data_IF_732981792430
#
_entry.id   IF_732981792430
#
_cell.length_a   1.000
_cell.length_b   1.000
_cell.length_c   1.000
_cell.angle_alpha   90.00
_cell.angle_beta   90.00
_cell.angle_gamma   90.00
#
_symmetry.space_group_name_H-M   'P 1'
#
loop_
_entity.id
_entity.type
_entity.pdbx_description
1 polymer ?
#
# COMPACT_ATOMS: atom_id res chain seq x y z
N UNK A 1 36.57 62.24 12.58
CA UNK A 1 37.41 63.26 11.58
C UNK A 1 36.92 62.45 10.35
N UNK A 2 36.13 62.73 9.88
CA UNK A 2 35.79 63.42 9.02
C UNK A 2 36.00 62.89 7.37
N UNK A 3 35.65 63.10 6.20
CA UNK A 3 34.38 63.71 5.76
C UNK A 3 34.71 63.31 3.92
N UNK A 4 33.64 63.65 3.34
CA UNK A 4 33.28 63.91 2.02
C UNK A 4 34.03 63.07 1.21
N UNK A 5 33.40 62.40 -0.13
CA UNK A 5 32.18 63.61 -1.23
C UNK A 5 32.81 63.79 -2.38
N UNK A 6 32.15 63.25 -3.13
CA UNK A 6 32.06 63.71 -4.48
C UNK A 6 30.60 63.74 -5.24
N UNK A 7 30.20 64.56 -5.85
CA UNK A 7 28.90 64.31 -6.69
C UNK A 7 29.73 64.36 -8.36
N UNK A 8 29.04 63.94 -9.19
CA UNK A 8 27.34 64.91 -10.26
C UNK A 8 26.55 63.80 -11.12
N UNK A 9 25.97 63.51 -11.84
CA UNK A 9 25.27 64.58 -12.43
C UNK A 9 23.67 64.48 -12.76
N UNK A 10 23.49 65.32 -13.01
CA UNK A 10 21.40 65.75 -12.93
C UNK A 10 21.39 65.15 -14.38
N UNK A 11 19.78 64.36 -14.59
CA UNK A 11 18.99 65.13 -15.49
C UNK A 11 17.87 65.32 -15.11
N UNK A 12 16.49 66.20 -16.12
CA UNK A 12 15.24 66.73 -15.41
C UNK A 12 13.75 66.18 -16.11
N UNK A 13 13.01 65.89 -15.50
CA UNK A 13 11.71 66.14 -16.21
C UNK A 13 10.77 65.79 -14.93
N UNK A 14 9.73 66.96 -14.29
CA UNK A 14 8.71 67.60 -14.45
C UNK A 14 7.35 66.82 -14.79
N UNK A 15 6.25 66.76 -14.41
CA UNK A 15 5.67 67.63 -13.60
C UNK A 15 4.50 67.36 -13.16
N UNK A 16 4.34 67.99 -11.60
CA UNK A 16 3.09 68.10 -10.75
C UNK A 16 1.66 67.34 -10.95
N UNK A 17 0.98 67.12 -10.07
CA UNK A 17 0.41 67.48 -8.85
C UNK A 17 -1.23 68.24 -8.91
N UNK A 18 -1.70 68.10 -7.98
CA UNK A 18 -3.26 67.80 -7.59
C UNK A 18 -4.04 69.35 -7.51
N UNK A 19 -5.41 68.82 -7.25
CA UNK A 19 -6.53 69.25 -7.02
C UNK A 19 -7.01 70.72 -6.90
N UNK A 20 -8.54 70.71 -7.36
CA UNK A 20 -9.23 72.46 -6.96
C UNK A 20 -10.76 71.88 -7.22
N UNK A 21 -11.49 72.04 -5.75
CA UNK A 21 -12.78 72.14 -5.76
C UNK A 21 -13.37 73.31 -5.69
N UNK A 22 -14.54 73.04 -6.10
CA UNK A 22 -15.49 74.33 -6.12
C UNK A 22 -16.78 74.23 -6.44
N UNK A 23 -18.58 73.70 -5.69
CA UNK A 23 -19.55 74.50 -5.52
C UNK A 23 -19.96 74.27 -6.85
N UNK A 24 -21.21 74.30 -7.13
CA UNK A 24 -22.98 74.17 -6.05
C UNK A 24 -24.36 74.15 -7.27
N UNK A 25 -24.98 73.57 -6.55
CA UNK A 25 -26.24 73.38 -6.96
C UNK A 25 -27.50 73.35 -8.06
N UNK A 26 -28.33 72.66 -7.41
CA UNK A 26 -29.69 72.30 -7.87
C UNK A 26 -30.33 71.51 -8.76
N UNK A 27 -31.29 70.92 -8.07
CA UNK A 27 -32.64 70.22 -8.07
C UNK A 27 -33.29 68.65 -8.35
N UNK A 28 -33.64 68.12 -7.96
CA UNK A 28 -34.99 67.34 -7.38
C UNK A 28 -35.72 67.13 -8.32
N UNK A 29 -35.76 65.49 -8.57
CA UNK A 29 -37.23 65.21 -8.42
C UNK A 29 -37.24 63.45 -8.29
N UNK A 30 -38.22 62.71 -7.24
CA UNK A 30 -39.14 62.08 -7.27
C UNK A 30 -38.61 60.69 -8.00
N UNK A 31 -38.73 59.59 -7.14
CA UNK A 31 -39.67 58.10 -6.82
C UNK A 31 -39.41 57.36 -8.18
N UNK A 32 -38.87 56.17 -7.26
CA UNK A 32 -39.49 54.63 -7.38
C UNK A 32 -38.77 53.78 -6.55
N UNK A 33 -39.52 53.31 -5.61
CA UNK A 33 -39.45 52.15 -5.00
C UNK A 33 -38.73 50.80 -5.76
N UNK A 34 -37.72 50.10 -4.96
CA UNK A 34 -37.66 48.92 -5.44
C UNK A 34 -37.57 47.87 -3.96
N UNK A 35 -38.54 47.39 -3.57
CA UNK A 35 -38.51 46.87 -2.26
C UNK A 35 -37.68 45.11 -1.99
N UNK A 36 -37.19 45.32 -0.32
CA UNK A 36 -37.01 43.79 -0.29
C UNK A 36 -36.71 42.77 -1.26
N UNK A 37 -35.51 41.75 -0.97
CA UNK A 37 -35.42 40.49 -0.87
C UNK A 37 -35.99 39.35 -1.71
N UNK A 38 -34.85 39.14 -2.79
CA UNK A 38 -34.91 37.92 -3.27
C UNK A 38 -34.87 36.92 -2.03
N UNK A 39 -35.65 36.29 -1.45
CA UNK A 39 -35.22 35.05 -1.21
C UNK A 39 -34.59 34.00 -2.16
N UNK A 40 -33.06 34.13 -2.21
CA UNK A 40 -32.33 32.73 -2.70
C UNK A 40 -32.71 31.63 -1.93
N UNK A 41 -33.95 30.73 -1.89
CA UNK A 41 -33.56 29.58 -0.99
C UNK A 41 -33.02 29.16 -2.26
N UNK A 42 -32.04 29.08 -2.42
CA UNK A 42 -31.27 27.81 -3.19
C UNK A 42 -31.58 26.64 -2.42
N UNK A 43 -32.20 26.01 -3.10
CA UNK A 43 -33.30 24.34 -2.88
C UNK A 43 -31.97 23.34 -2.53
N UNK A 44 -31.51 23.46 -1.31
CA UNK A 44 -30.38 23.30 -0.66
C UNK A 44 -30.49 21.35 -0.49
N UNK A 45 -32.00 20.99 -0.57
CA UNK A 45 -32.37 19.43 -0.21
C UNK A 45 -32.30 19.13 -1.80
N UNK A 46 -32.43 19.60 -2.65
CA UNK A 46 -32.13 18.91 -3.96
C UNK A 46 -30.95 18.41 -4.55
N UNK A 47 -29.58 19.29 -3.80
CA UNK A 47 -28.22 18.74 -4.34
C UNK A 47 -27.98 17.42 -3.85
N UNK A 48 -28.43 17.18 -2.40
CA UNK A 48 -28.18 16.46 -1.36
C UNK A 48 -28.93 14.94 -1.88
N UNK A 49 -30.32 15.55 -2.72
CA UNK A 49 -30.38 14.16 -2.73
C UNK A 49 -29.47 13.60 -4.27
N UNK A 50 -29.67 14.31 -4.87
CA UNK A 50 -28.85 14.07 -6.30
C UNK A 50 -27.35 13.40 -6.40
N UNK A 51 -26.67 13.95 -5.55
CA UNK A 51 -25.48 13.76 -4.83
C UNK A 51 -25.54 12.04 -4.12
N UNK A 52 -26.54 12.15 -3.40
CA UNK A 52 -26.93 10.50 -2.92
C UNK A 52 -27.27 9.59 -3.31
N UNK A 53 -27.93 10.01 -4.66
CA UNK A 53 -28.51 9.23 -5.65
C UNK A 53 -27.32 8.89 -6.74
N UNK A 54 -26.62 9.62 -7.04
CA UNK A 54 -25.55 9.23 -7.63
C UNK A 54 -24.09 8.64 -7.16
N UNK A 55 -24.06 8.85 -5.66
CA UNK A 55 -23.07 7.58 -4.89
C UNK A 55 -23.55 6.74 -5.15
N UNK A 56 -25.03 6.46 -4.56
CA UNK A 56 -25.82 4.95 -4.73
C UNK A 56 -25.50 4.17 -5.83
N UNK A 57 -25.58 4.93 -7.16
CA UNK A 57 -25.59 4.60 -8.32
C UNK A 57 -24.19 4.21 -8.50
N UNK A 58 -23.24 4.54 -7.94
CA UNK A 58 -21.91 4.16 -8.09
C UNK A 58 -21.14 2.86 -6.97
N UNK A 59 -21.78 3.00 -6.15
CA UNK A 59 -21.72 1.88 -4.92
C UNK A 59 -22.52 0.75 -5.20
N UNK A 60 -23.87 0.70 -5.42
CA UNK A 60 -24.45 -0.42 -6.16
C UNK A 60 -23.45 -1.66 -6.88
N UNK A 61 -23.45 -2.76 -6.08
CA UNK A 61 -22.75 -3.59 -6.71
C UNK A 61 -23.50 -5.07 -6.17
N UNK A 62 -23.95 -5.74 -7.08
CA UNK A 62 -25.19 -6.61 -6.20
C UNK A 62 -23.80 -7.89 -5.43
N UNK A 63 -24.27 -7.62 -4.11
CA UNK A 63 -23.38 -8.10 -3.42
C UNK A 63 -23.13 -9.57 -3.07
N UNK A 64 -23.70 -9.72 -3.96
CA UNK A 64 -23.64 -11.31 -4.47
C UNK A 64 -22.36 -11.82 -4.80
N UNK A 65 -22.06 -10.77 -6.14
CA UNK A 65 -21.14 -10.99 -7.12
C UNK A 65 -19.60 -10.74 -6.53
N UNK A 66 -19.31 -9.83 -5.33
CA UNK A 66 -18.55 -9.47 -4.71
C UNK A 66 -18.13 -10.44 -3.65
N UNK A 67 -19.37 -10.80 -3.11
CA UNK A 67 -18.86 -12.77 -1.96
C UNK A 67 -18.35 -13.43 -2.94
N UNK A 68 -18.97 -13.75 -4.16
CA UNK A 68 -18.50 -15.15 -4.80
C UNK A 68 -17.21 -14.90 -5.44
N UNK A 69 -16.80 -13.62 -5.57
CA UNK A 69 -15.47 -13.47 -6.26
C UNK A 69 -14.69 -13.38 -4.34
N UNK A 70 -14.86 -12.98 -3.48
CA UNK A 70 -14.26 -13.10 -2.24
C UNK A 70 -13.60 -14.53 -1.63
N UNK A 71 -15.05 -15.34 -2.56
CA UNK A 71 -14.85 -16.85 -2.24
C UNK A 71 -14.04 -17.40 -2.66
N UNK A 72 -13.59 -17.61 -3.84
CA UNK A 72 -13.16 -17.65 -5.45
C UNK A 72 -11.77 -17.29 -5.47
N UNK A 73 -11.39 -15.87 -4.45
CA UNK A 73 -9.83 -15.57 -4.05
C UNK A 73 -9.37 -16.63 -3.08
N UNK A 74 -10.41 -16.74 -2.01
CA UNK A 74 -9.94 -16.96 -0.67
C UNK A 74 -9.63 -18.98 -1.12
N UNK A 75 -10.79 -19.51 -2.24
CA UNK A 75 -10.73 -20.73 -2.68
C UNK A 75 -8.90 -20.81 -3.48
N UNK A 76 -8.63 -20.02 -3.91
CA UNK A 76 -7.53 -19.73 -4.93
C UNK A 76 -6.40 -19.74 -4.02
N UNK A 77 -6.34 -19.11 -3.01
CA UNK A 77 -5.54 -18.65 -1.63
C UNK A 77 -5.41 -19.76 -1.15
N UNK A 78 -6.33 -20.95 -0.66
CA UNK A 78 -5.59 -22.05 -0.38
C UNK A 78 -5.06 -22.74 -0.93
N UNK A 79 -5.53 -22.89 -1.96
CA UNK A 79 -4.79 -23.74 -2.87
C UNK A 79 -3.09 -23.66 -3.14
N UNK A 80 -2.75 -22.25 -3.34
CA UNK A 80 -1.46 -21.68 -3.40
C UNK A 80 -1.02 -22.18 -1.84
N UNK A 81 -1.66 -21.63 -0.43
CA UNK A 81 -0.76 -22.05 0.46
C UNK A 81 -0.63 -23.43 1.17
N UNK A 82 -1.38 -24.46 -0.09
CA UNK A 82 -0.71 -26.32 0.40
C UNK A 82 0.50 -26.03 -0.67
N UNK A 83 0.80 -25.12 -1.42
CA UNK A 83 1.89 -25.71 -2.59
C UNK A 83 2.97 -24.81 -1.55
N UNK A 84 2.95 -23.41 -0.58
CA UNK A 84 3.24 -22.90 -0.11
C UNK A 84 4.24 -23.75 0.88
N UNK A 85 3.42 -24.45 1.41
CA UNK A 85 4.17 -25.08 2.75
C UNK A 85 4.95 -26.59 1.79
N UNK A 86 4.36 -27.36 0.98
CA UNK A 86 4.96 -28.42 0.54
C UNK A 86 6.64 -28.28 0.04
N UNK A 87 6.84 -26.20 -0.69
CA UNK A 87 7.92 -25.84 -1.74
C UNK A 87 8.81 -25.39 -0.67
N UNK A 88 8.12 -24.59 0.31
CA UNK A 88 9.48 -24.55 1.78
C UNK A 88 9.32 -24.69 2.42
N UNK A 89 8.82 -26.30 2.20
CA UNK A 89 9.25 -27.36 3.56
C UNK A 89 10.85 -27.54 3.51
N UNK A 90 11.55 -27.56 5.24
CA UNK A 90 12.92 -27.63 5.06
C UNK A 90 13.72 -26.30 4.33
N UNK A 91 13.15 -25.37 3.61
CA UNK A 91 13.78 -24.22 3.65
C UNK A 91 14.17 -23.27 5.09
N UNK A 92 15.08 -22.05 4.30
CA UNK A 92 15.31 -21.15 5.18
C UNK A 92 14.46 -19.79 4.76
N UNK A 93 13.65 -19.78 3.84
CA UNK A 93 12.30 -18.99 3.36
C UNK A 93 11.40 -18.55 4.65
N UNK A 94 10.83 -17.75 4.81
CA UNK A 94 9.61 -17.12 6.10
C UNK A 94 8.28 -18.40 6.08
N UNK A 95 7.39 -18.85 6.29
CA UNK A 95 6.52 -20.42 6.64
C UNK A 95 5.32 -19.20 6.49
N UNK A 96 4.87 -19.56 4.83
CA UNK A 96 3.78 -18.81 4.90
C UNK A 96 2.65 -19.73 5.56
N UNK A 97 1.58 -18.88 5.79
CA UNK A 97 0.41 -18.88 6.59
C UNK A 97 -0.74 -19.02 5.94
N UNK A 98 -1.87 -19.63 5.85
CA UNK A 98 -3.10 -19.34 5.51
C UNK A 98 -3.42 -18.29 5.09
N UNK A 99 -3.78 -17.38 3.88
CA UNK A 99 -4.14 -16.02 3.97
C UNK A 99 -5.56 -15.67 4.37
N UNK A 100 -5.80 -14.58 4.84
CA UNK A 100 -6.74 -13.77 5.47
C UNK A 100 -6.95 -12.59 4.12
N UNK A 101 -8.37 -12.72 4.12
CA UNK A 101 -9.45 -11.41 3.40
C UNK A 101 -9.21 -10.59 4.02
N UNK A 102 -8.81 -9.53 3.21
CA UNK A 102 -8.86 -7.92 3.78
C UNK A 102 -9.14 -7.16 3.07
N UNK A 103 -9.47 -5.87 3.36
CA UNK A 103 -9.87 -4.76 2.02
C UNK A 103 -11.45 -4.27 1.65
N UNK A 104 -11.61 -3.89 1.34
CA UNK A 104 -12.91 -3.37 1.00
C UNK A 104 -13.92 -4.33 0.02
N UNK A 105 -13.41 -4.89 -0.92
CA UNK A 105 -14.16 -6.19 -1.32
C UNK A 105 -14.53 -7.09 -0.04
N UNK A 106 -13.73 -7.68 0.21
CA UNK A 106 -14.01 -8.45 1.76
C UNK A 106 -14.85 -8.11 3.02
N UNK A 107 -14.93 -6.84 2.58
CA UNK A 107 -15.42 -5.98 3.67
C UNK A 107 -17.14 -5.50 3.18
N UNK A 108 -17.59 -6.52 1.86
CA UNK A 108 -18.63 -6.05 0.67
C UNK A 108 -19.25 -5.02 -0.02
N UNK A 109 -18.20 -3.96 0.05
CA UNK A 109 -18.01 -2.55 -0.78
C UNK A 109 -16.76 -2.80 -2.05
N UNK A 110 -17.36 -2.04 -3.04
CA UNK A 110 -15.92 -1.77 -4.03
C UNK A 110 -17.06 -0.31 -4.74
N UNK A 111 -15.76 1.07 -4.93
CA UNK A 111 -16.33 1.80 -5.66
C UNK A 111 -16.81 1.75 -7.21
N UNK A 112 -15.80 0.57 -8.08
CA UNK A 112 -16.51 0.25 -9.25
C UNK A 112 -16.55 -1.28 -9.35
N UNK A 113 -17.18 -1.93 -10.39
CA UNK A 113 -16.76 -3.06 -11.45
C UNK A 113 -14.96 -3.56 -11.44
N UNK A 114 -15.12 -2.17 -12.57
CA UNK A 114 -13.31 -2.74 -13.15
C UNK A 114 -12.39 -2.45 -12.14
N UNK A 115 -12.40 -2.02 -10.66
CA UNK A 115 -11.57 -1.62 -9.91
C UNK A 115 -11.27 -2.38 -9.05
N UNK A 116 -12.37 -3.14 -8.51
CA UNK A 116 -12.57 -4.30 -7.62
C UNK A 116 -10.84 -5.07 -7.20
N UNK A 117 -10.10 -5.05 -6.15
CA UNK A 117 -9.19 -5.51 -5.81
C UNK A 117 -9.00 -6.46 -4.69
N UNK A 118 -9.33 -7.92 -5.13
CA UNK A 118 -8.95 -8.95 -3.73
C UNK A 118 -8.09 -8.74 -3.03
N UNK A 119 -7.80 -7.97 -1.93
CA UNK A 119 -6.53 -7.90 -1.37
C UNK A 119 -6.26 -9.23 -0.02
N UNK A 120 -5.61 -9.70 -0.25
CA UNK A 120 -5.38 -11.12 1.02
C UNK A 120 -4.06 -10.69 1.54
N UNK A 121 -4.39 -10.86 2.95
CA UNK A 121 -2.56 -10.79 3.72
C UNK A 121 -2.32 -12.71 4.39
N UNK A 122 -1.34 -12.45 3.47
CA UNK A 122 -0.79 -13.93 4.02
C UNK A 122 0.20 -13.60 5.32
N UNK A 123 0.26 -14.55 6.31
CA UNK A 123 1.25 -14.20 7.55
C UNK A 123 2.16 -14.91 6.94
N UNK A 124 3.39 -14.42 7.38
CA UNK A 124 4.86 -15.36 7.84
C UNK A 124 5.04 -15.29 8.54
N UNK A 125 5.40 -16.59 9.34
CA UNK A 125 6.42 -17.13 10.45
C UNK A 125 8.04 -16.78 10.01
N UNK A 126 9.01 -17.37 11.20
CA UNK A 126 10.38 -17.10 10.89
C UNK A 126 10.87 -18.47 10.85
N UNK A 127 11.83 -19.18 9.82
CA UNK A 127 12.12 -20.21 9.49
C UNK A 127 12.92 -20.98 10.50
N UNK A 128 13.43 -21.82 10.56
CA UNK A 128 13.94 -22.61 11.58
C UNK A 128 15.57 -21.54 11.78
N UNK A 129 15.86 -21.78 13.58
CA UNK A 129 16.92 -21.17 13.14
C UNK A 129 17.11 -19.51 13.49
N UNK A 130 15.80 -18.85 12.96
CA UNK A 130 15.36 -17.62 13.04
C UNK A 130 14.38 -16.93 13.63
N UNK A 131 14.25 -15.91 14.05
CA UNK A 131 13.63 -15.25 15.05
C UNK A 131 13.00 -13.53 14.05
N UNK A 132 11.77 -13.34 14.41
CA UNK A 132 11.23 -12.21 13.61
C UNK A 132 10.75 -11.19 15.04
N UNK A 133 11.79 -9.90 15.16
CA UNK A 133 11.59 -9.05 16.09
C UNK A 133 11.06 -7.66 15.51
N UNK A 134 9.88 -7.34 16.37
CA UNK A 134 8.66 -5.91 15.32
C UNK A 134 9.58 -4.45 15.99
N UNK A 135 10.84 -3.96 15.56
CA UNK A 135 11.36 -2.71 15.65
C UNK A 135 10.43 -1.36 15.31
N UNK A 136 10.31 -0.37 16.29
CA UNK A 136 9.61 0.60 15.84
C UNK A 136 11.18 1.62 14.82
N UNK A 137 10.80 2.17 13.85
CA UNK A 137 11.45 3.04 13.61
C UNK A 137 11.53 4.26 14.31
N UNK A 138 12.45 5.16 14.94
CA UNK A 138 12.99 5.88 15.29
C UNK A 138 13.69 6.77 14.96
N UNK A 139 13.95 6.49 13.67
CA UNK A 139 14.39 7.86 12.83
C UNK A 139 12.90 9.06 12.12
N UNK A 140 12.74 9.77 12.84
CA UNK A 140 12.05 11.12 12.12
C UNK A 140 10.99 10.74 12.78
N UNK A 141 10.44 12.06 13.91
CA UNK A 141 8.75 12.58 13.70
C UNK A 141 8.56 13.51 12.03
N UNK A 142 7.97 12.55 11.42
CA UNK A 142 6.14 13.02 10.70
C UNK A 142 5.75 11.89 10.14
N UNK A 143 4.44 11.60 10.49
CA UNK A 143 3.60 10.76 9.80
C UNK A 143 3.37 9.35 9.34
N UNK A 144 2.94 8.49 9.88
CA UNK A 144 3.02 6.93 9.60
C UNK A 144 3.83 5.78 11.18
N UNK A 145 3.47 5.06 11.81
CA UNK A 145 4.10 4.22 12.64
C UNK A 145 4.74 3.55 12.12
N UNK A 146 6.21 3.69 11.42
CA UNK A 146 6.74 2.70 10.68
C UNK A 146 7.44 2.13 11.81
N UNK A 147 7.45 0.35 11.14
CA UNK A 147 7.76 -0.78 11.86
C UNK A 147 8.53 -1.07 10.59
N UNK A 148 9.66 -1.96 11.53
CA UNK A 148 10.58 -2.89 10.38
C UNK A 148 10.86 -4.20 11.19
N UNK A 149 10.54 -4.92 10.35
CA UNK A 149 10.78 -6.47 10.91
C UNK A 149 12.59 -6.71 10.80
N UNK A 150 12.86 -7.01 12.22
CA UNK A 150 14.24 -7.30 12.44
C UNK A 150 14.57 -8.78 12.48
N UNK A 151 15.04 -9.37 11.65
CA UNK A 151 15.40 -11.23 11.71
C UNK A 151 16.89 -10.85 12.25
N UNK A 152 16.72 -11.90 13.27
CA UNK A 152 17.70 -12.75 14.52
C UNK A 152 17.85 -14.20 14.00
N UNK A 153 19.35 -14.29 14.01
CA UNK A 153 19.82 -16.17 14.23
C UNK A 153 19.49 -16.26 15.58
N UNK A 154 19.05 -17.79 15.78
CA UNK A 154 19.22 -18.20 17.09
C UNK A 154 19.68 -19.64 16.87
N UNK A 155 21.02 -20.04 17.95
CA UNK A 155 21.14 -21.27 18.06
C UNK A 155 20.47 -22.54 18.09
N UNK A 156 20.81 -23.61 17.08
CA UNK A 156 19.88 -24.72 16.73
C UNK A 156 20.67 -25.94 17.48
N UNK A 157 22.04 -25.57 18.14
CA UNK A 157 22.78 -26.29 18.78
C UNK A 157 22.15 -27.38 19.54
N UNK A 158 21.38 -26.64 21.06
CA UNK A 158 20.89 -27.06 21.58
C UNK A 158 19.15 -27.71 21.68
N UNK A 159 18.89 -27.86 20.91
CA UNK A 159 17.24 -28.15 20.67
C UNK A 159 17.39 -29.79 20.09
N UNK A 160 16.65 -30.69 20.58
CA UNK A 160 16.71 -31.93 20.15
C UNK A 160 16.86 -32.76 18.88
N UNK A 161 16.52 -31.85 17.97
CA UNK A 161 16.57 -31.73 16.20
C UNK A 161 17.60 -32.05 15.44
N UNK A 162 18.64 -32.93 16.55
CA UNK A 162 19.83 -33.39 15.54
C UNK A 162 19.07 -34.62 14.46
N UNK A 163 18.06 -34.48 14.26
CA UNK A 163 16.94 -35.04 13.18
C UNK A 163 16.70 -34.65 11.91
N UNK A 164 17.45 -33.37 11.47
CA UNK A 164 17.51 -32.77 10.10
C UNK A 164 18.34 -32.42 9.99
N UNK A 165 19.59 -32.76 8.80
CA UNK A 165 20.65 -32.41 8.38
C UNK A 165 20.79 -30.92 8.31
N UNK A 166 20.50 -29.84 9.31
CA UNK A 166 20.73 -28.23 9.21
C UNK A 166 22.10 -28.00 10.04
N UNK A 167 22.79 -27.07 9.63
CA UNK A 167 23.94 -26.81 10.06
C UNK A 167 23.26 -25.41 11.13
N UNK A 168 24.05 -25.20 11.92
CA UNK A 168 24.06 -23.87 13.16
C UNK A 168 24.74 -22.58 12.14
N UNK A 169 23.91 -21.99 11.75
CA UNK A 169 24.13 -20.67 11.48
C UNK A 169 25.35 -20.22 12.24
N UNK A 170 25.34 -20.07 13.23
CA UNK A 170 25.97 -19.68 14.43
C UNK A 170 27.24 -19.79 14.79
N UNK A 171 27.29 -21.08 14.39
CA UNK A 171 28.75 -22.41 14.91
C UNK A 171 28.95 -22.80 13.67
N UNK A 172 28.85 -22.74 12.72
CA UNK A 172 29.58 -23.14 11.33
C UNK A 172 30.33 -22.05 10.14
N UNK A 173 31.49 -22.26 9.98
CA UNK A 173 31.55 -21.40 8.96
C UNK A 173 31.17 -20.86 7.77
N UNK A 174 30.69 -20.03 7.09
CA UNK A 174 30.05 -19.27 6.17
C UNK A 174 30.56 -20.37 5.13
N UNK A 175 31.60 -20.73 4.97
CA UNK A 175 32.14 -21.37 3.43
C UNK A 175 31.43 -22.76 3.53
N UNK A 176 31.52 -23.41 4.73
CA UNK A 176 30.35 -24.85 4.94
C UNK A 176 29.28 -24.55 4.70
N UNK A 177 29.05 -23.77 5.32
CA UNK A 177 27.19 -23.20 5.15
C UNK A 177 26.70 -23.50 3.70
N UNK A 178 27.54 -22.49 3.05
CA UNK A 178 26.86 -21.91 1.81
C UNK A 178 27.24 -23.35 0.47
N UNK A 179 28.17 -24.63 1.08
CA UNK A 179 28.27 -25.68 0.24
C UNK A 179 27.04 -26.95 1.18
N UNK A 180 26.89 -26.99 1.86
CA UNK A 180 26.35 -27.83 2.45
C UNK A 180 24.74 -27.38 3.06
N UNK A 181 24.18 -26.49 2.71
CA UNK A 181 22.64 -25.83 2.94
C UNK A 181 22.58 -24.64 2.10
N UNK A 182 21.17 -24.29 2.11
CA UNK A 182 20.52 -23.15 1.79
C UNK A 182 20.89 -21.82 1.98
N UNK A 183 21.08 -21.09 1.37
CA UNK A 183 20.94 -19.41 1.65
C UNK A 183 20.38 -19.43 2.45
N UNK A 184 20.86 -18.68 3.95
CA UNK A 184 19.83 -18.00 5.02
C UNK A 184 18.92 -17.06 4.38
N UNK A 185 17.63 -16.79 4.90
CA UNK A 185 16.65 -15.65 5.04
C UNK A 185 17.52 -14.24 5.20
N UNK A 186 18.87 -13.71 5.85
CA UNK A 186 19.17 -12.79 6.22
C UNK A 186 20.02 -12.46 4.67
N UNK A 187 20.51 -13.60 3.91
CA UNK A 187 21.04 -13.34 2.58
C UNK A 187 20.41 -13.12 1.38
N UNK A 188 19.28 -13.51 1.37
CA UNK A 188 18.28 -13.53 0.63
C UNK A 188 17.11 -12.57 0.61
N UNK A 189 16.30 -12.42 2.02
CA UNK A 189 14.99 -11.43 1.43
C UNK A 189 15.67 -10.27 2.52
N UNK A 190 16.55 -10.30 3.08
CA UNK A 190 16.51 -8.96 4.03
C UNK A 190 18.02 -8.25 3.57
N UNK A 191 18.08 -6.71 3.77
CA UNK A 191 18.92 -5.63 3.62
C UNK A 191 19.45 -5.39 4.76
N UNK A 192 20.88 -5.40 5.31
CA UNK A 192 21.58 -5.94 6.28
C UNK A 192 20.60 -7.06 7.86
N UNK A 193 19.89 -6.79 8.63
CA UNK A 193 19.24 -7.42 9.68
C UNK A 193 17.87 -7.13 9.29
N UNK A 194 17.57 -6.48 8.20
CA UNK A 194 15.93 -5.82 8.14
C UNK A 194 15.45 -6.77 7.18
N UNK A 195 13.51 -6.76 7.30
CA UNK A 195 13.28 -7.94 6.19
C UNK A 195 13.37 -6.55 5.31
N UNK A 196 13.54 -7.01 3.69
CA UNK A 196 13.39 -5.69 2.93
C UNK A 196 12.03 -6.35 2.01
N UNK A 197 11.07 -4.95 1.90
CA UNK A 197 10.19 -4.93 1.39
C UNK A 197 10.25 -5.86 0.13
N UNK A 198 10.61 -4.59 -0.87
CA UNK A 198 11.16 -5.37 -2.31
C UNK A 198 11.06 -6.26 -2.58
N UNK A 199 13.02 -7.14 -1.93
CA UNK A 199 13.06 -8.66 -2.08
C UNK A 199 12.40 -9.46 -1.47
N UNK A 200 10.99 -9.08 -0.76
CA UNK A 200 10.31 -10.17 0.22
C UNK A 200 9.12 -10.02 -0.97
N UNK A 201 8.78 -8.99 -2.06
CA UNK A 201 7.47 -8.83 -3.27
C UNK A 201 7.83 -9.52 -3.94
N UNK A 202 9.12 -9.21 -4.50
CA UNK A 202 9.59 -10.27 -5.53
C UNK A 202 9.92 -11.74 -5.40
N UNK A 203 10.13 -12.08 -4.32
CA UNK A 203 10.33 -13.68 -3.70
C UNK A 203 8.61 -14.08 -3.88
N UNK A 204 7.55 -13.23 -3.23
CA UNK A 204 6.35 -13.64 -3.64
C UNK A 204 5.53 -14.21 -5.07
N UNK A 205 6.41 -12.85 -6.08
CA UNK A 205 6.06 -12.68 -7.15
C UNK A 205 6.58 -14.26 -8.04
N UNK A 206 7.45 -14.29 -7.59
CA UNK A 206 8.75 -15.82 -8.24
C UNK A 206 7.87 -16.89 -7.52
N UNK A 207 7.42 -16.75 -6.53
CA UNK A 207 6.59 -17.93 -5.51
C UNK A 207 5.44 -18.23 -6.21
N UNK A 208 4.37 -17.69 -6.51
CA UNK A 208 3.58 -17.40 -7.30
C UNK A 208 3.50 -17.99 -9.00
N UNK A 209 4.63 -17.32 -9.66
CA UNK A 209 5.03 -17.75 -10.64
C UNK A 209 5.39 -19.41 -10.87
N UNK A 210 6.31 -19.67 -10.51
CA UNK A 210 6.61 -21.11 -10.13
C UNK A 210 5.64 -22.04 -9.70
N UNK A 211 4.55 -22.18 -8.64
CA UNK A 211 3.30 -22.57 -8.65
C UNK A 211 1.95 -22.56 -9.20
N UNK A 212 1.88 -21.45 -9.60
CA UNK A 212 1.26 -21.03 -10.75
C UNK A 212 0.65 -22.49 -11.50
N UNK A 213 1.66 -23.33 -11.98
CA UNK A 213 1.01 -24.26 -13.31
C UNK A 213 0.99 -25.52 -12.21
N UNK A 214 1.19 -25.48 -11.00
CA UNK A 214 0.76 -26.87 -10.70
C UNK A 214 -0.70 -27.04 -9.67
N UNK A 215 -1.18 -26.02 -9.95
CA UNK A 215 -2.53 -25.44 -9.57
C UNK A 215 -4.05 -25.99 -10.30
N UNK A 216 -4.61 -26.12 -9.94
CA UNK A 216 -6.14 -26.62 -10.54
C UNK A 216 -6.56 -25.61 -11.33
N UNK A 217 -6.59 -24.43 -11.24
CA UNK A 217 -7.10 -23.25 -11.51
C UNK A 217 -6.54 -23.04 -12.88
N UNK A 218 -4.80 -23.62 -13.08
CA UNK A 218 -4.01 -22.55 -13.96
C UNK A 218 -4.29 -23.58 -15.70
N UNK A 219 -5.39 -24.82 -15.50
CA UNK A 219 -6.06 -25.24 -16.28
C UNK A 219 -6.71 -24.48 -17.33
N UNK A 220 -7.97 -23.18 -16.94
CA UNK A 220 -8.83 -22.66 -16.98
C UNK A 220 -8.52 -21.11 -17.21
N UNK A 221 -7.54 -20.63 -16.29
CA UNK A 221 -7.72 -19.33 -16.06
C UNK A 221 -5.99 -19.26 -16.43
N UNK A 222 -5.42 -17.99 -16.56
CA UNK A 222 -4.56 -17.38 -17.04
C UNK A 222 -3.82 -16.63 -16.09
N UNK A 223 -2.85 -16.62 -15.75
CA UNK A 223 -2.25 -15.86 -14.82
C UNK A 223 -1.52 -14.54 -15.26
N UNK A 224 -1.62 -13.06 -14.88
CA UNK A 224 -0.96 -12.35 -15.62
C UNK A 224 -0.05 -11.42 -14.24
N UNK A 225 0.92 -11.68 -14.04
CA UNK A 225 1.61 -11.21 -12.96
C UNK A 225 1.53 -9.59 -12.92
N UNK A 226 1.33 -8.78 -11.96
CA UNK A 226 1.55 -6.91 -12.16
C UNK A 226 2.38 -6.77 -11.58
N UNK A 227 3.39 -5.27 -11.62
CA UNK A 227 4.10 -4.77 -11.41
C UNK A 227 3.73 -4.18 -10.07
N UNK A 228 4.81 -4.76 -8.81
CA UNK A 228 4.36 -4.03 -7.61
C UNK A 228 5.83 -4.00 -6.63
N UNK A 229 6.40 -3.29 -6.06
CA UNK A 229 7.20 -2.95 -5.25
C UNK A 229 6.98 -3.32 -3.64
N UNK A 230 6.04 -3.27 -3.27
CA UNK A 230 5.29 -3.49 -1.61
C UNK A 230 4.69 -4.68 -1.33
N UNK A 231 4.15 -5.06 -2.62
CA UNK A 231 2.85 -6.69 -2.61
C UNK A 231 3.48 -7.31 -3.73
N UNK A 232 2.76 -8.62 -3.63
CA UNK A 232 2.52 -9.15 -4.92
C UNK A 232 1.26 -8.99 -5.42
N UNK A 233 1.29 -8.25 -6.42
CA UNK A 233 -0.06 -8.48 -7.77
C UNK A 233 -0.29 -8.90 -8.51
N UNK A 234 -1.02 -9.53 -9.06
CA UNK A 234 -1.90 -10.27 -9.91
C UNK A 234 -3.02 -10.34 -10.70
N UNK A 235 -3.36 -10.68 -11.99
CA UNK A 235 -4.51 -10.78 -11.99
C UNK A 235 -4.62 -12.46 -12.53
N UNK A 236 -6.00 -13.09 -12.37
CA UNK A 236 -6.04 -14.50 -13.14
C UNK A 236 -7.95 -13.91 -13.73
N UNK A 237 -7.47 -14.36 -15.39
CA UNK A 237 -8.56 -14.50 -16.14
C UNK A 237 -8.89 -15.47 -16.84
N UNK A 238 -10.10 -15.88 -17.22
CA UNK A 238 -10.68 -17.33 -17.93
C UNK A 238 -10.98 -16.18 -19.45
N UNK A 239 -11.16 -15.15 -19.73
CA UNK A 239 -11.41 -14.44 -20.69
C UNK A 239 -12.82 -13.97 -20.60
N UNK A 240 -14.00 -14.43 -19.89
CA UNK A 240 -14.64 -14.03 -19.03
C UNK A 240 -14.75 -13.36 -17.80
N UNK A 241 -14.46 -13.97 -16.91
CA UNK A 241 -14.18 -13.16 -15.96
C UNK A 241 -12.79 -12.76 -15.37
N UNK A 242 -12.18 -11.42 -14.97
CA UNK A 242 -11.16 -11.55 -13.96
C UNK A 242 -11.26 -10.73 -12.75
N UNK A 243 -9.95 -11.68 -12.24
CA UNK A 243 -9.80 -11.43 -10.45
C UNK A 243 -8.52 -10.74 -10.58
N UNK A 244 -8.66 -9.59 -9.99
CA UNK A 244 -7.28 -8.90 -9.32
C UNK A 244 -6.67 -8.99 -7.92
N UNK A 245 -5.85 -9.99 -7.54
CA UNK A 245 -5.83 -10.01 -6.68
C UNK A 245 -4.83 -9.42 -6.12
N UNK A 246 -4.02 -8.60 -4.31
CA UNK A 246 -3.14 -7.96 -4.21
C UNK A 246 -2.75 -8.89 -3.56
N UNK A 247 -1.78 -9.49 -2.97
CA UNK A 247 -1.20 -10.52 -1.77
C UNK A 247 -0.05 -9.57 -1.30
N UNK A 248 -0.80 -9.36 -0.01
CA UNK A 248 0.17 -8.22 1.27
C UNK A 248 0.90 -9.74 2.38
N UNK A 249 2.14 -9.12 2.74
CA UNK A 249 2.94 -10.02 3.85
C UNK A 249 2.68 -9.54 5.34
N UNK A 250 2.50 -10.25 5.90
CA UNK A 250 2.54 -9.92 7.37
C UNK A 250 3.26 -10.56 8.51
N UNK A 251 3.81 -10.21 9.52
CA UNK A 251 4.41 -11.03 10.68
C UNK A 251 3.43 -10.65 12.06
N UNK A 252 3.50 -11.95 12.70
CA UNK A 252 2.48 -11.91 13.89
C UNK A 252 3.47 -11.45 14.49
N UNK A 253 3.11 -10.88 15.77
CA UNK A 253 3.26 -9.95 16.91
C UNK A 253 2.65 -11.06 17.80
N UNK A 254 4.00 -12.28 18.69
CA UNK A 254 3.28 -12.76 19.85
C UNK A 254 3.69 -14.63 19.30
N UNK A 255 4.70 -15.39 20.26
CA UNK A 255 5.03 -16.27 20.64
C UNK A 255 6.53 -16.33 20.23
N UNK A 256 7.29 -15.41 20.54
CA UNK A 256 8.36 -15.34 21.04
C UNK A 256 8.69 -16.21 21.88
#
# INVERSE_FOLDING_TARGET
>A
NNDDGNAQQVNNNAANEERGVGNEDDNEAANAANNMVVANDINNFDLEDNFGRMVMERIQWPEQDLEMGCRWTMALMNNFATYFQLVLANSFHPVLQRAIGVGSAFEGWSPREQDVVYQVLVPMAPPQGHSFHLEQDTAGQRCMRNFRIRVQLECTCSSEQQGRNMLCFLHHPKEELRTNQDPSLLHTLCTGSHLDVEKTARWFYQLVRAIWPALPQSHNWHLVLLPSRRSCQFQVTNGRESYRIEMLFGVRQGNS
#
